data_IF_299706914830
#
_entry.id   IF_299706914830
#
_cell.length_a   1.000
_cell.length_b   1.000
_cell.length_c   1.000
_cell.angle_alpha   90.00
_cell.angle_beta   90.00
_cell.angle_gamma   90.00
#
_symmetry.space_group_name_H-M   'P 1'
#
loop_
_entity.id
_entity.type
_entity.pdbx_description
1 polymer ?
#
# COMPACT_ATOMS: atom_id res chain seq x y z
N UNK A 1 55.77 2.47 -16.12
CA UNK A 1 55.82 1.72 -14.78
C UNK A 1 54.05 2.15 -14.26
N UNK A 2 52.88 1.70 -14.84
CA UNK A 2 52.00 1.68 -14.30
C UNK A 2 51.33 0.85 -13.12
N UNK A 3 51.10 1.96 -12.28
CA UNK A 3 51.04 0.96 -11.06
C UNK A 3 49.51 0.29 -11.12
N UNK A 4 49.29 -0.69 -10.59
CA UNK A 4 48.37 -1.69 -10.48
C UNK A 4 47.25 -1.20 -9.28
N UNK A 5 45.75 -0.32 -9.47
CA UNK A 5 45.23 -0.08 -8.60
C UNK A 5 44.65 -1.84 -7.85
N UNK A 6 44.65 -1.80 -6.45
CA UNK A 6 44.37 -2.77 -6.01
C UNK A 6 42.91 -3.07 -6.12
N UNK A 7 42.20 -3.73 -6.83
CA UNK A 7 40.93 -3.78 -6.32
C UNK A 7 40.36 -3.92 -4.95
N UNK A 8 39.62 -3.28 -4.43
CA UNK A 8 39.03 -3.52 -2.86
C UNK A 8 38.41 -5.12 -3.11
N UNK A 9 38.35 -6.15 -2.43
CA UNK A 9 36.90 -6.89 -2.80
C UNK A 9 35.45 -6.27 -2.18
N UNK A 10 35.18 -6.22 -3.31
CA UNK A 10 33.50 -6.25 -3.45
C UNK A 10 32.85 -6.94 -2.15
N UNK A 11 32.50 -6.83 -0.92
CA UNK A 11 31.76 -7.38 0.31
C UNK A 11 30.50 -7.57 -0.27
N UNK A 12 30.02 -9.40 -0.81
CA UNK A 12 28.43 -9.41 -1.38
C UNK A 12 27.71 -8.62 0.21
N UNK A 13 26.57 -8.57 -0.41
CA UNK A 13 25.43 -8.11 0.32
C UNK A 13 25.22 -9.13 1.40
N UNK A 14 25.39 -10.61 1.51
CA UNK A 14 25.18 -11.43 2.69
C UNK A 14 26.12 -11.40 3.51
N UNK A 15 27.87 -10.85 3.00
CA UNK A 15 28.79 -11.05 4.54
C UNK A 15 28.51 -9.85 5.14
N UNK A 16 28.34 -8.62 4.12
CA UNK A 16 27.87 -7.54 4.83
C UNK A 16 26.56 -7.64 6.14
N UNK A 17 25.32 -8.35 5.77
CA UNK A 17 24.87 -8.67 6.92
C UNK A 17 24.93 -9.52 8.20
N UNK A 18 26.08 -10.20 7.72
CA UNK A 18 26.36 -11.25 8.72
C UNK A 18 27.41 -10.80 9.53
N UNK A 19 28.25 -9.69 9.04
CA UNK A 19 29.03 -8.59 9.61
C UNK A 19 27.86 -7.62 10.70
N UNK A 20 26.87 -7.25 10.56
CA UNK A 20 26.20 -6.35 11.05
C UNK A 20 25.52 -7.27 11.79
N UNK A 21 24.71 -7.87 11.98
CA UNK A 21 24.15 -9.17 12.59
C UNK A 21 25.29 -9.55 13.65
N UNK A 22 26.54 -9.48 13.51
CA UNK A 22 27.47 -10.47 14.17
C UNK A 22 27.95 -9.00 15.37
N UNK A 23 27.96 -8.03 14.44
CA UNK A 23 28.05 -6.48 15.22
C UNK A 23 26.97 -6.15 16.47
N UNK A 24 25.95 -5.99 15.76
CA UNK A 24 24.53 -6.39 17.09
C UNK A 24 24.84 -7.13 17.99
N UNK A 25 25.14 -8.43 17.76
CA UNK A 25 25.22 -9.23 19.01
C UNK A 25 26.25 -8.96 19.99
N UNK A 26 27.13 -8.21 19.49
CA UNK A 26 28.90 -7.59 20.30
C UNK A 26 27.98 -6.94 21.15
N UNK A 27 27.45 -5.51 20.66
CA UNK A 27 26.61 -4.80 21.20
C UNK A 27 25.69 -5.35 22.45
N UNK A 28 24.74 -5.66 22.14
CA UNK A 28 24.26 -6.28 22.92
C UNK A 28 24.73 -7.31 24.50
N UNK A 29 25.83 -7.60 23.65
CA UNK A 29 26.56 -8.56 25.08
C UNK A 29 27.17 -7.51 26.27
N UNK A 30 27.98 -6.58 25.26
CA UNK A 30 28.55 -5.53 25.73
C UNK A 30 27.69 -4.55 26.90
N UNK A 31 26.32 -4.48 26.34
CA UNK A 31 25.74 -3.55 27.66
C UNK A 31 25.13 -4.60 28.24
N UNK A 32 24.38 -5.55 28.43
CA UNK A 32 24.55 -6.75 29.25
C UNK A 32 25.27 -6.53 30.52
N UNK A 33 26.58 -6.80 29.93
CA UNK A 33 28.16 -7.02 31.23
C UNK A 33 28.15 -5.61 31.86
N UNK A 34 27.79 -4.17 30.94
CA UNK A 34 27.31 -3.11 31.93
C UNK A 34 26.51 -3.04 32.80
N UNK A 35 25.23 -3.79 32.22
CA UNK A 35 24.34 -3.87 33.53
C UNK A 35 24.79 -4.13 34.40
N UNK A 36 25.11 -5.75 34.68
CA UNK A 36 25.71 -6.37 35.52
C UNK A 36 26.75 -5.49 36.09
N UNK A 37 27.43 -5.33 35.89
CA UNK A 37 28.30 -4.24 36.31
C UNK A 37 27.70 -3.17 37.38
N UNK A 38 27.18 -2.38 36.82
CA UNK A 38 26.05 -1.29 37.28
C UNK A 38 24.90 -2.00 38.51
N UNK A 39 24.46 -3.05 38.19
CA UNK A 39 23.79 -3.84 39.62
C UNK A 39 24.89 -4.12 40.59
N UNK A 40 25.84 -4.87 40.69
CA UNK A 40 26.99 -5.20 42.06
C UNK A 40 27.11 -3.67 42.16
N UNK A 41 27.56 -2.63 41.65
CA UNK A 41 27.89 -1.48 42.42
C UNK A 41 26.85 -0.59 42.77
N UNK A 42 25.76 -0.93 42.35
CA UNK A 42 24.47 -0.17 43.20
C UNK A 42 23.89 -1.19 43.90
N UNK A 43 23.78 -2.12 43.82
CA UNK A 43 23.69 -3.15 45.46
C UNK A 43 24.53 -2.78 46.45
N UNK A 44 26.13 -3.00 46.52
CA UNK A 44 26.69 -2.50 47.51
C UNK A 44 26.53 -0.94 47.90
N UNK A 45 26.00 0.09 47.18
CA UNK A 45 25.98 1.34 47.71
C UNK A 45 24.33 1.74 48.45
N UNK A 46 23.74 0.44 47.91
CA UNK A 46 22.22 0.58 48.40
C UNK A 46 22.75 -0.07 49.88
N UNK A 47 23.34 -1.38 49.86
CA UNK A 47 23.93 -1.94 51.52
C UNK A 47 24.39 -0.70 52.23
N UNK A 48 25.46 -0.34 51.57
CA UNK A 48 26.17 0.55 52.71
C UNK A 48 25.10 1.73 53.45
N UNK A 49 24.10 2.29 52.27
CA UNK A 49 23.27 3.89 52.39
C UNK A 49 22.59 3.30 53.53
N UNK A 50 21.84 2.03 53.51
CA UNK A 50 21.32 1.51 54.49
C UNK A 50 22.08 1.05 56.09
N UNK A 51 22.79 0.34 55.75
CA UNK A 51 23.79 -0.59 57.14
C UNK A 51 24.63 0.91 57.69
N UNK A 52 25.39 1.95 57.18
CA UNK A 52 26.56 2.82 57.36
C UNK A 52 25.85 4.24 57.85
N UNK A 53 24.67 4.28 56.87
CA UNK A 53 24.51 5.63 56.62
C UNK A 53 23.02 5.84 56.83
N UNK A 54 22.33 4.57 57.81
CA UNK A 54 21.19 4.53 58.28
C UNK A 54 19.89 4.94 57.45
N UNK A 55 20.26 5.22 56.00
CA UNK A 55 19.46 5.79 55.08
C UNK A 55 17.97 4.73 54.87
N UNK A 56 16.76 5.39 55.33
CA UNK A 56 15.38 4.52 54.91
C UNK A 56 15.15 3.62 56.35
N UNK A 57 15.79 3.08 57.62
CA UNK A 57 15.25 1.93 58.13
C UNK A 57 14.07 2.03 58.41
N UNK A 58 13.62 3.11 58.88
CA UNK A 58 12.37 2.98 59.15
C UNK A 58 10.88 2.31 58.00
N UNK A 59 11.65 2.41 56.82
CA UNK A 59 11.11 2.03 56.01
C UNK A 59 11.38 0.41 55.34
N UNK A 60 9.91 -0.42 56.10
CA UNK A 60 10.06 -1.72 56.00
C UNK A 60 8.90 -2.34 54.86
N UNK A 61 9.02 -2.21 53.70
CA UNK A 61 8.45 -2.70 52.84
C UNK A 61 8.13 -4.58 53.03
N UNK A 62 6.99 -5.03 52.82
CA UNK A 62 6.75 -6.61 53.69
C UNK A 62 7.11 -6.89 54.96
N UNK A 63 7.62 -6.36 55.72
CA UNK A 63 8.14 -6.28 57.25
C UNK A 63 9.61 -6.82 57.31
N UNK A 64 10.80 -6.55 55.74
CA UNK A 64 11.82 -6.65 55.67
C UNK A 64 12.76 -5.27 55.35
N UNK A 65 13.96 -5.21 55.64
CA UNK A 65 14.39 -4.24 55.38
C UNK A 65 14.38 -3.70 53.63
N UNK A 66 14.05 -2.32 53.47
CA UNK A 66 13.68 -2.13 52.16
C UNK A 66 15.02 -2.38 51.05
N UNK A 67 16.45 -2.26 51.32
CA UNK A 67 17.39 -2.70 50.29
C UNK A 67 16.94 -3.68 50.17
N UNK A 68 16.91 -4.66 50.68
CA UNK A 68 16.26 -6.39 50.15
C UNK A 68 15.49 -6.10 49.12
N UNK A 69 14.29 -5.69 49.42
CA UNK A 69 13.05 -5.32 48.28
C UNK A 69 13.60 -4.46 46.96
N UNK A 70 14.32 -3.86 47.49
CA UNK A 70 15.23 -2.75 46.23
C UNK A 70 16.12 -3.70 45.45
N UNK A 71 16.98 -4.24 45.89
CA UNK A 71 17.92 -5.58 45.35
C UNK A 71 17.23 -6.23 44.31
N UNK A 72 16.03 -6.96 45.55
CA UNK A 72 15.50 -8.01 44.36
C UNK A 72 14.32 -8.00 42.97
N UNK A 73 13.96 -6.32 43.26
CA UNK A 73 13.83 -5.85 42.22
C UNK A 73 14.05 -5.71 41.20
N UNK A 74 15.48 -4.89 41.10
CA UNK A 74 16.81 -4.71 40.69
C UNK A 74 16.83 -5.98 39.81
N UNK A 75 17.23 -6.75 40.62
CA UNK A 75 18.00 -8.29 40.19
C UNK A 75 16.60 -8.73 39.30
N UNK A 76 15.46 -8.46 39.57
CA UNK A 76 14.79 -9.42 38.36
C UNK A 76 14.62 -8.89 37.14
N UNK A 77 14.43 -7.22 36.84
CA UNK A 77 14.82 -6.62 36.05
C UNK A 77 16.15 -7.03 34.99
N UNK A 78 17.52 -7.20 35.66
CA UNK A 78 18.68 -7.92 35.57
C UNK A 78 18.57 -8.97 34.72
N UNK A 79 18.12 -9.89 35.44
CA UNK A 79 17.39 -11.30 34.75
C UNK A 79 16.53 -11.24 33.88
N UNK A 80 15.73 -10.25 33.39
CA UNK A 80 14.47 -10.24 32.48
C UNK A 80 15.37 -9.69 31.25
N UNK A 81 16.58 -8.96 31.65
CA UNK A 81 17.70 -8.60 30.39
C UNK A 81 18.47 -9.84 30.00
N UNK A 82 19.22 -10.44 30.72
CA UNK A 82 19.68 -11.68 30.83
C UNK A 82 18.55 -12.98 29.56
N UNK A 83 17.45 -12.67 30.28
CA UNK A 83 16.34 -13.68 29.48
C UNK A 83 16.82 -13.32 27.72
N UNK A 84 16.42 -11.58 27.70
CA UNK A 84 15.95 -11.55 26.57
C UNK A 84 16.98 -11.75 25.63
N UNK A 85 17.85 -10.91 26.36
CA UNK A 85 19.74 -11.79 25.38
C UNK A 85 20.07 -12.86 25.06
N UNK A 86 19.81 -14.08 26.20
CA UNK A 86 19.93 -15.22 25.70
C UNK A 86 18.75 -16.05 25.38
N UNK A 87 17.98 -15.99 25.53
CA UNK A 87 16.71 -16.80 25.14
C UNK A 87 15.64 -16.37 24.19
N UNK A 88 15.62 -15.32 24.09
CA UNK A 88 15.02 -14.67 23.29
C UNK A 88 15.52 -14.75 21.87
N UNK A 89 16.63 -14.30 21.78
CA UNK A 89 17.32 -14.81 20.28
C UNK A 89 17.45 -16.33 20.15
N UNK A 90 17.52 -17.48 21.09
CA UNK A 90 17.55 -18.96 20.83
C UNK A 90 16.35 -19.10 20.22
N UNK A 91 15.49 -18.51 20.27
CA UNK A 91 13.83 -19.29 20.29
C UNK A 91 13.27 -18.54 18.92
N UNK A 92 13.63 -17.23 18.68
CA UNK A 92 12.99 -16.32 17.97
C UNK A 92 14.35 -15.58 17.01
N UNK A 93 15.03 -16.34 16.50
CA UNK A 93 16.32 -16.01 15.65
C UNK A 93 16.33 -16.11 14.29
N UNK A 94 17.42 -15.38 13.52
CA UNK A 94 16.95 -15.40 12.17
C UNK A 94 16.54 -17.35 11.45
N UNK A 95 17.04 -18.15 11.94
CA UNK A 95 16.56 -19.43 11.66
C UNK A 95 15.34 -19.63 11.83
N UNK A 96 14.58 -19.29 12.94
CA UNK A 96 13.21 -19.36 13.29
C UNK A 96 12.24 -18.38 12.37
N UNK A 97 12.92 -17.08 12.35
CA UNK A 97 12.34 -16.58 10.99
C UNK A 97 12.05 -16.76 9.50
N UNK A 98 13.23 -17.20 9.16
CA UNK A 98 13.61 -17.81 7.81
C UNK A 98 12.71 -19.08 8.12
N UNK A 99 12.68 -20.08 8.90
CA UNK A 99 11.91 -21.26 8.69
C UNK A 99 10.26 -20.99 8.94
N UNK A 100 9.62 -19.82 9.33
CA UNK A 100 7.96 -18.98 9.05
C UNK A 100 7.91 -18.91 8.38
N UNK A 101 9.21 -17.91 7.29
CA UNK A 101 8.68 -17.51 6.58
C UNK A 101 8.86 -18.49 5.00
N UNK A 102 9.86 -19.43 5.17
CA UNK A 102 9.68 -20.62 4.33
C UNK A 102 8.33 -21.52 4.07
N UNK A 103 8.03 -21.59 5.04
CA UNK A 103 6.31 -22.49 5.50
C UNK A 103 5.07 -21.34 5.05
N UNK A 104 5.20 -19.84 5.64
CA UNK A 104 4.39 -19.59 4.29
C UNK A 104 4.46 -19.34 2.98
N UNK A 105 5.61 -19.02 2.24
CA UNK A 105 5.94 -19.53 1.11
C UNK A 105 5.56 -20.20 0.63
N UNK A 106 5.59 -21.70 1.06
CA UNK A 106 5.18 -22.96 0.81
C UNK A 106 3.54 -23.00 0.82
N UNK A 107 3.40 -22.33 1.86
CA UNK A 107 1.88 -22.66 1.91
C UNK A 107 0.85 -21.65 0.76
N UNK A 108 1.57 -20.58 0.32
CA UNK A 108 1.29 -19.68 -0.49
C UNK A 108 1.50 -20.14 -2.12
N UNK A 109 2.59 -20.97 -2.57
CA UNK A 109 2.87 -22.01 -3.26
C UNK A 109 1.76 -22.99 -3.94
N UNK A 110 1.27 -24.10 -2.54
CA UNK A 110 0.40 -24.60 -2.95
C UNK A 110 -0.80 -24.26 -2.95
N UNK A 111 -1.27 -22.79 -2.34
CA UNK A 111 -2.20 -22.87 -2.98
C UNK A 111 -2.59 -22.03 -4.35
N UNK A 112 -1.66 -21.47 -4.82
CA UNK A 112 -1.48 -21.01 -6.05
C UNK A 112 -1.45 -22.04 -6.85
N UNK A 113 -0.67 -23.46 -6.62
CA UNK A 113 -0.75 -24.68 -7.31
C UNK A 113 -1.79 -25.44 -7.38
N UNK A 114 -2.81 -25.31 -6.44
CA UNK A 114 -3.57 -25.73 -6.66
C UNK A 114 -5.36 -24.65 -7.23
N UNK A 115 -5.03 -23.34 -7.22
CA UNK A 115 -5.62 -22.60 -7.88
C UNK A 115 -5.24 -22.57 -8.99
N UNK A 116 -3.88 -23.11 -10.01
CA UNK A 116 -4.02 -23.35 -10.98
C UNK A 116 -4.76 -24.24 -11.82
N UNK A 117 -4.25 -25.73 -10.66
CA UNK A 117 -4.91 -27.19 -10.96
C UNK A 117 -6.49 -27.08 -11.28
N UNK A 118 -7.38 -26.23 -10.54
CA UNK A 118 -8.52 -25.60 -10.50
C UNK A 118 -8.75 -25.30 -11.67
N UNK A 119 -7.96 -23.78 -12.09
CA UNK A 119 -8.33 -23.20 -13.53
C UNK A 119 -8.16 -24.23 -14.47
N UNK A 120 -6.94 -25.31 -14.88
CA UNK A 120 -7.03 -26.07 -15.58
C UNK A 120 -7.99 -27.04 -15.86
N UNK A 121 -8.90 -27.67 -14.56
CA UNK A 121 -10.01 -28.45 -14.74
C UNK A 121 -10.89 -27.53 -15.46
N UNK A 122 -11.02 -26.34 -14.99
CA UNK A 122 -11.89 -25.00 -15.69
C UNK A 122 -11.71 -24.90 -17.34
N UNK A 123 -10.38 -24.90 -17.80
CA UNK A 123 -9.93 -24.87 -18.93
C UNK A 123 -10.47 -25.22 -20.29
N UNK A 124 -11.11 -26.52 -20.53
CA UNK A 124 -11.81 -26.71 -21.57
C UNK A 124 -12.51 -25.56 -21.58
N UNK A 125 -13.37 -25.49 -20.56
CA UNK A 125 -14.59 -24.54 -20.96
C UNK A 125 -14.64 -23.13 -21.02
N UNK A 126 -13.20 -23.01 -20.29
CA UNK A 126 -12.84 -21.34 -20.60
C UNK A 126 -12.22 -21.47 -22.23
N UNK A 127 -11.66 -22.57 -22.65
CA UNK A 127 -10.81 -22.72 -23.79
C UNK A 127 -12.07 -22.39 -24.98
N UNK A 128 -13.01 -22.79 -25.16
CA UNK A 128 -14.17 -22.52 -25.41
C UNK A 128 -14.77 -21.59 -25.54
N UNK A 129 -15.09 -20.71 -24.62
CA UNK A 129 -15.42 -19.75 -24.31
C UNK A 129 -14.69 -18.61 -24.53
N UNK A 130 -13.13 -18.96 -24.24
CA UNK A 130 -12.00 -17.64 -25.34
C UNK A 130 -12.00 -17.77 -26.52
N UNK A 131 -12.23 -18.83 -27.32
CA UNK A 131 -12.47 -18.85 -28.73
C UNK A 131 -13.06 -18.52 -29.15
N UNK A 132 -14.69 -18.36 -28.50
CA UNK A 132 -15.68 -17.43 -28.84
C UNK A 132 -15.92 -16.06 -28.73
N UNK A 133 -15.02 -15.91 -27.51
CA UNK A 133 -14.46 -14.51 -27.18
C UNK A 133 -13.52 -13.75 -28.44
N UNK A 134 -12.43 -14.54 -28.40
CA UNK A 134 -11.40 -14.25 -29.67
C UNK A 134 -12.20 -14.13 -31.40
N UNK A 135 -13.03 -14.45 -31.01
CA UNK A 135 -13.71 -14.49 -32.78
C UNK A 135 -14.81 -13.40 -32.69
N UNK A 136 -15.36 -12.79 -31.32
CA UNK A 136 -16.16 -11.78 -31.11
C UNK A 136 -15.10 -10.12 -30.77
N UNK A 137 -14.24 -10.61 -30.94
CA UNK A 137 -13.09 -9.67 -30.20
C UNK A 137 -12.53 -9.20 -31.75
N UNK A 138 -12.17 -9.67 -32.85
CA UNK A 138 -11.64 -9.80 -33.82
C UNK A 138 -12.62 -9.18 -35.04
N UNK A 139 -13.72 -8.80 -34.47
CA UNK A 139 -15.08 -8.61 -35.56
C UNK A 139 -15.85 -7.45 -34.47
N UNK A 140 -15.57 -6.08 -34.55
CA UNK A 140 -16.26 -5.12 -34.00
C UNK A 140 -16.03 -4.42 -32.75
N UNK A 141 -14.68 -4.13 -32.33
CA UNK A 141 -14.02 -3.18 -31.00
C UNK A 141 -14.66 -1.82 -31.64
N UNK A 142 -15.90 -1.71 -31.40
CA UNK A 142 -16.76 -0.33 -31.55
C UNK A 142 -16.89 0.41 -30.35
N UNK A 143 -16.42 0.42 -29.44
CA UNK A 143 -16.31 0.72 -28.19
C UNK A 143 -14.75 0.85 -27.20
N UNK A 144 -14.17 2.82 -27.37
CA UNK A 144 -13.06 3.02 -26.87
C UNK A 144 -13.07 3.15 -25.23
N UNK A 145 -13.04 2.09 -24.14
CA UNK A 145 -12.75 2.24 -23.22
C UNK A 145 -12.13 2.97 -22.45
N UNK A 146 -12.44 4.36 -21.86
CA UNK A 146 -11.53 5.58 -21.30
C UNK A 146 -11.65 5.71 -19.65
N UNK A 147 -10.13 5.52 -19.55
CA UNK A 147 -9.89 6.27 -17.94
C UNK A 147 -9.91 7.38 -18.24
N UNK A 148 -10.88 8.22 -17.16
CA UNK A 148 -11.00 9.84 -16.88
C UNK A 148 -10.36 10.03 -15.46
N UNK A 149 -9.36 10.65 -15.34
CA UNK A 149 -8.94 10.71 -13.62
C UNK A 149 -8.27 12.58 -13.71
N UNK A 150 -8.25 12.57 -12.43
CA UNK A 150 -7.55 14.40 -12.00
C UNK A 150 -7.04 13.33 -10.49
N UNK A 151 -5.53 13.75 -11.24
CA UNK A 151 -4.21 13.12 -10.21
C UNK A 151 -3.56 14.59 -9.42
N UNK A 152 -2.89 14.46 -8.39
CA UNK A 152 -1.47 14.67 -8.00
C UNK A 152 -0.75 14.66 -8.79
N UNK A 153 0.90 15.68 -8.27
CA UNK A 153 1.83 14.81 -8.83
C UNK A 153 2.56 13.49 -8.11
N UNK A 154 1.87 13.52 -6.29
CA UNK A 154 2.31 12.02 -5.53
C UNK A 154 0.90 11.10 -6.14
N UNK A 155 0.43 11.17 -7.34
CA UNK A 155 -1.08 10.28 -7.72
C UNK A 155 -1.97 10.53 -6.52
N UNK A 156 -2.42 11.64 -5.93
CA UNK A 156 -3.29 11.27 -4.92
C UNK A 156 -4.55 11.80 -5.82
N UNK A 157 -5.81 11.74 -5.46
CA UNK A 157 -6.65 11.63 -6.06
C UNK A 157 -8.42 12.25 -5.16
N UNK A 158 -8.21 11.91 -4.06
CA UNK A 158 -9.11 12.38 -2.76
C UNK A 158 -8.60 12.51 -1.36
N UNK A 159 -9.62 12.68 -0.42
CA UNK A 159 -9.38 12.66 1.10
C UNK A 159 -10.45 12.69 1.59
N UNK A 160 -11.32 11.78 2.59
CA UNK A 160 -12.20 11.30 3.11
C UNK A 160 -13.48 11.80 2.27
N UNK A 161 -13.24 10.83 0.76
CA UNK A 161 -14.35 11.10 -0.30
C UNK A 161 -14.52 11.89 -0.55
N UNK A 162 -13.86 13.18 -0.90
CA UNK A 162 -13.76 14.52 -1.28
C UNK A 162 -12.67 14.69 -2.24
N UNK A 163 -12.72 15.48 -3.14
CA UNK A 163 -11.94 16.35 -4.19
C UNK A 163 -10.66 16.85 -3.49
N UNK A 164 -9.48 17.03 -3.12
CA UNK A 164 -8.62 17.70 -2.43
C UNK A 164 -8.51 19.25 -3.21
N UNK A 165 -8.35 19.34 -4.20
CA UNK A 165 -8.54 20.72 -4.92
C UNK A 165 -9.92 21.16 -5.89
N UNK A 166 -9.79 22.25 -6.39
CA UNK A 166 -11.02 22.98 -7.36
C UNK A 166 -10.42 23.22 -8.63
N UNK A 167 -10.54 22.82 -9.92
CA UNK A 167 -9.89 22.96 -10.94
C UNK A 167 -11.21 22.87 -12.07
N UNK A 168 -11.47 24.57 -12.00
CA UNK A 168 -12.81 24.85 -13.05
C UNK A 168 -12.89 24.41 -14.49
N UNK A 169 -11.46 24.36 -14.95
CA UNK A 169 -11.73 23.68 -16.38
C UNK A 169 -11.03 22.19 -16.54
N UNK A 170 -10.71 21.86 -15.22
CA UNK A 170 -10.94 20.21 -15.25
C UNK A 170 -12.42 19.61 -15.67
N UNK A 171 -13.16 20.64 -14.24
CA UNK A 171 -14.25 19.95 -14.17
C UNK A 171 -15.45 20.14 -15.56
N UNK A 172 -15.11 21.31 -16.29
CA UNK A 172 -15.53 21.86 -17.55
C UNK A 172 -15.01 20.91 -19.06
N UNK A 173 -13.95 20.34 -18.56
CA UNK A 173 -13.28 18.88 -19.62
C UNK A 173 -13.72 17.65 -19.17
N UNK A 174 -13.94 17.04 -18.13
CA UNK A 174 -15.02 15.91 -17.40
C UNK A 174 -15.92 16.35 -17.89
N UNK A 175 -16.87 17.48 -17.79
CA UNK A 175 -18.18 17.39 -18.42
C UNK A 175 -18.22 17.43 -19.61
N UNK A 176 -17.42 17.98 -20.50
CA UNK A 176 -17.53 17.80 -22.26
C UNK A 176 -17.06 16.42 -22.89
N UNK A 177 -16.44 16.02 -21.94
CA UNK A 177 -15.75 14.24 -22.18
C UNK A 177 -16.84 13.47 -22.22
N UNK A 178 -17.40 13.33 -20.78
CA UNK A 178 -18.31 12.31 -20.21
C UNK A 178 -19.78 12.60 -21.05
N UNK A 179 -20.41 13.35 -21.30
CA UNK A 179 -21.38 14.01 -21.34
C UNK A 179 -22.25 12.90 -22.86
N UNK A 180 -23.62 13.05 -22.54
CA UNK A 180 -24.10 11.74 -23.01
C UNK A 180 -23.61 9.78 -23.26
N UNK A 181 -22.56 9.69 -22.45
CA UNK A 181 -22.05 8.54 -22.00
C UNK A 181 -22.41 7.81 -20.67
N UNK A 182 -21.52 6.44 -20.66
CA UNK A 182 -22.13 5.62 -19.80
C UNK A 182 -20.27 6.41 -18.47
N UNK A 183 -20.35 6.55 -17.25
CA UNK A 183 -19.85 6.47 -16.37
C UNK A 183 -19.57 5.69 -15.89
N UNK A 184 -18.49 4.65 -15.60
CA UNK A 184 -18.51 3.68 -14.38
C UNK A 184 -17.57 4.07 -13.26
N UNK A 185 -17.95 4.17 -11.77
CA UNK A 185 -17.93 3.95 -10.39
C UNK A 185 -17.55 3.20 -9.80
N UNK A 186 -16.94 2.87 -8.48
CA UNK A 186 -17.31 2.59 -7.41
C UNK A 186 -18.43 3.09 -6.19
N UNK A 187 -19.44 2.64 -5.70
CA UNK A 187 -19.79 3.21 -4.67
C UNK A 187 -19.81 3.67 -4.15
N UNK A 188 -18.31 4.40 -3.62
CA UNK A 188 -17.90 5.35 -2.77
C UNK A 188 -17.57 7.01 -3.62
N UNK A 189 -17.22 6.47 -4.92
CA UNK A 189 -17.23 7.51 -5.96
C UNK A 189 -18.79 8.27 -6.17
N UNK A 190 -19.54 7.38 -6.56
CA UNK A 190 -20.93 7.77 -6.92
C UNK A 190 -21.82 8.27 -5.36
N UNK A 191 -21.33 8.02 -4.50
CA UNK A 191 -22.13 8.88 -3.18
C UNK A 191 -21.44 10.27 -2.55
N UNK A 192 -20.23 10.35 -3.36
CA UNK A 192 -19.47 11.47 -3.33
C UNK A 192 -20.64 12.24 -4.19
N UNK A 193 -21.25 12.21 -5.26
CA UNK A 193 -22.09 13.64 -5.96
C UNK A 193 -22.95 13.89 -4.84
N UNK A 194 -24.00 14.87 -4.74
CA UNK A 194 -25.04 15.26 -4.34
C UNK A 194 -26.37 14.51 -5.08
N UNK A 195 -26.29 14.44 -6.08
CA UNK A 195 -27.08 13.49 -7.35
C UNK A 195 -26.47 13.28 -8.70
N UNK A 196 -26.86 12.63 -9.03
CA UNK A 196 -26.88 11.44 -10.50
C UNK A 196 -26.12 12.68 -11.28
N UNK A 197 -25.26 12.83 -11.86
CA UNK A 197 -25.11 14.18 -12.74
C UNK A 197 -25.91 14.13 -14.80
N UNK A 198 -26.42 14.43 -14.49
CA UNK A 198 -27.41 14.91 -16.15
C UNK A 198 -26.50 14.41 -17.25
N UNK A 199 -27.61 13.86 -18.21
CA UNK A 199 -27.02 13.25 -19.52
C UNK A 199 -26.07 12.27 -19.23
N UNK A 200 -25.85 11.31 -18.29
CA UNK A 200 -24.84 10.24 -18.44
C UNK A 200 -25.55 9.21 -17.90
N UNK A 201 -25.45 7.71 -18.31
CA UNK A 201 -25.77 7.07 -17.59
C UNK A 201 -25.12 6.51 -16.99
N UNK A 202 -25.29 6.28 -15.38
CA UNK A 202 -24.49 5.70 -14.13
C UNK A 202 -24.59 4.21 -13.89
N UNK A 203 -22.83 3.70 -14.20
CA UNK A 203 -22.67 2.22 -13.69
C UNK A 203 -22.46 2.15 -12.39
N UNK A 204 -22.72 1.58 -11.18
CA UNK A 204 -21.81 1.86 -9.88
C UNK A 204 -21.55 0.19 -9.59
N UNK A 205 -20.47 -0.29 -9.59
CA UNK A 205 -19.84 -1.33 -8.85
C UNK A 205 -19.76 -1.56 -7.16
N UNK A 206 -20.83 -2.49 -6.47
CA UNK A 206 -20.59 -2.47 -5.54
C UNK A 206 -20.70 -4.39 -5.21
N UNK A 207 -20.19 -4.36 -4.60
CA UNK A 207 -20.81 -5.93 -3.53
C UNK A 207 -21.49 -6.06 -2.50
N UNK A 208 -22.51 -4.53 -1.87
CA UNK A 208 -23.68 -4.42 -1.65
C UNK A 208 -24.83 -5.23 -2.47
N UNK A 209 -25.43 -6.41 -1.77
CA UNK A 209 -26.78 -6.67 -2.61
C UNK A 209 -28.33 -5.91 -2.53
N UNK A 210 -28.07 -5.24 -1.75
CA UNK A 210 -29.01 -4.43 -1.32
C UNK A 210 -29.19 -2.98 -1.57
N UNK A 211 -28.24 -2.33 -2.23
CA UNK A 211 -27.73 -1.16 -2.82
C UNK A 211 -28.98 -0.67 -3.12
N UNK A 212 -28.77 0.97 -2.62
CA UNK A 212 -30.70 1.09 -3.63
C UNK A 212 -29.59 2.94 -4.25
N UNK A 213 -30.56 3.11 -5.00
CA UNK A 213 -30.15 3.91 -6.28
C UNK A 213 -30.96 4.85 -6.54
N UNK A 214 -30.96 5.56 -7.38
CA UNK A 214 -31.88 6.85 -7.97
C UNK A 214 -32.44 5.77 -9.66
N UNK A 215 -33.42 5.82 -10.16
CA UNK A 215 -33.78 5.25 -11.11
C UNK A 215 -33.39 5.87 -12.30
N UNK A 216 -32.83 4.94 -13.11
CA UNK A 216 -31.32 5.09 -14.17
C UNK A 216 -30.53 4.79 -14.35
N UNK A 217 -29.81 4.44 -12.67
CA UNK A 217 -28.61 4.40 -12.15
C UNK A 217 -29.00 2.54 -12.28
N UNK A 218 -27.44 2.14 -12.77
CA UNK A 218 -27.39 0.45 -12.63
C UNK A 218 -26.03 0.67 -12.11
N UNK A 219 -26.75 -0.58 -11.13
CA UNK A 219 -25.74 -1.58 -10.42
C UNK A 219 -25.12 -3.22 -10.77
N UNK A 220 -23.77 -3.03 -10.62
CA UNK A 220 -23.04 -3.74 -11.23
C UNK A 220 -22.53 -4.91 -9.99
N UNK A 221 -21.75 -5.79 -9.70
CA UNK A 221 -20.98 -6.58 -8.77
C UNK A 221 -19.28 -6.52 -9.41
N UNK A 222 -18.79 -6.34 -10.84
CA UNK A 222 -17.61 -6.60 -11.73
C UNK A 222 -18.01 -5.04 -12.06
N UNK A 223 -16.22 -5.07 -12.55
CA UNK A 223 -15.73 -3.87 -13.63
C UNK A 223 -16.29 -4.58 -14.92
N UNK A 224 -16.30 -5.94 -15.17
CA UNK A 224 -16.85 -6.93 -16.31
C UNK A 224 -17.87 -6.80 -16.85
N UNK A 225 -19.15 -6.84 -15.33
CA UNK A 225 -19.97 -6.73 -15.68
C UNK A 225 -20.95 -4.94 -16.15
N UNK A 226 -19.75 -3.72 -15.34
CA UNK A 226 -20.07 -2.73 -15.63
C UNK A 226 -19.42 -2.24 -17.23
N UNK A 227 -18.52 -2.98 -18.13
CA UNK A 227 -18.25 -2.78 -19.22
C UNK A 227 -19.52 -3.41 -20.51
N UNK A 228 -19.82 -4.75 -19.61
CA UNK A 228 -20.74 -5.22 -20.21
C UNK A 228 -22.31 -4.69 -20.80
N UNK A 229 -22.32 -3.29 -19.16
CA UNK A 229 -24.17 -2.78 -19.52
C UNK A 229 -23.45 -2.11 -20.32
N UNK A 230 -22.22 -1.24 -20.37
CA UNK A 230 -21.60 -0.29 -21.38
C UNK A 230 -21.51 -0.62 -22.73
N UNK A 231 -21.41 -1.71 -23.41
CA UNK A 231 -21.54 -2.12 -24.41
C UNK A 231 -21.23 -1.83 -25.62
N UNK A 232 -22.99 -0.67 -25.53
CA UNK A 232 -23.04 0.47 -26.80
C UNK A 232 -23.17 1.74 -27.19
N UNK A 233 -22.07 1.90 -25.87
CA UNK A 233 -21.49 3.37 -26.15
C UNK A 233 -20.22 3.25 -26.60
N UNK A 234 -20.27 4.13 -27.94
CA UNK A 234 -18.68 4.12 -28.73
C UNK A 234 -17.69 4.59 -27.49
N UNK A 235 -17.89 5.13 -26.13
CA UNK A 235 -16.54 5.52 -25.65
C UNK A 235 -17.31 5.53 -23.99
N UNK A 236 -17.20 4.87 -23.04
CA UNK A 236 -17.64 5.03 -22.01
C UNK A 236 -16.03 5.33 -21.04
N UNK A 237 -16.90 6.06 -20.10
CA UNK A 237 -15.51 6.20 -19.03
C UNK A 237 -15.88 5.75 -17.28
N UNK A 238 -14.39 5.47 -17.38
CA UNK A 238 -14.28 5.26 -15.74
C UNK A 238 -13.43 5.84 -14.98
N UNK A 239 -14.92 6.75 -14.29
CA UNK A 239 -14.33 7.95 -12.88
C UNK A 239 -13.87 7.62 -12.05
N UNK A 240 -13.46 5.97 -11.77
CA UNK A 240 -12.88 5.78 -10.18
C UNK A 240 -13.77 5.17 -9.45
N UNK A 241 -13.68 5.02 -7.71
CA UNK A 241 -11.68 5.43 -7.19
C UNK A 241 -10.88 4.47 -7.74
N UNK A 242 -9.82 4.63 -6.56
CA UNK A 242 -8.65 4.29 -6.14
C UNK A 242 -8.65 2.64 -7.11
N UNK A 243 -9.55 1.65 -6.37
CA UNK A 243 -9.67 0.29 -6.35
C UNK A 243 -10.44 0.02 -7.68
N UNK A 244 -10.77 0.58 -8.58
CA UNK A 244 -12.05 0.71 -9.88
C UNK A 244 -10.67 1.25 -11.05
N UNK A 245 -10.01 2.27 -10.78
CA UNK A 245 -8.93 2.72 -11.40
C UNK A 245 -7.53 1.26 -11.71
N UNK A 246 -7.44 0.67 -10.53
CA UNK A 246 -6.34 0.02 -10.57
C UNK A 246 -6.78 -1.77 -11.55
N UNK A 247 -7.87 -1.81 -11.43
CA UNK A 247 -9.01 -2.82 -12.24
C UNK A 247 -8.58 -2.50 -13.65
N UNK A 248 -9.39 -1.41 -14.11
CA UNK A 248 -9.50 -0.47 -15.26
C UNK A 248 -7.94 -0.34 -15.97
N UNK A 249 -7.09 0.11 -15.30
CA UNK A 249 -5.61 0.05 -16.09
C UNK A 249 -5.30 -1.12 -17.11
N UNK A 250 -5.67 -2.11 -16.88
CA UNK A 250 -5.07 -3.48 -17.41
C UNK A 250 -6.40 -3.49 -18.52
N UNK A 251 -7.27 -3.27 -18.65
CA UNK A 251 -8.42 -3.26 -19.72
C UNK A 251 -8.87 -2.01 -20.52
N UNK A 252 -8.43 -0.47 -20.24
CA UNK A 252 -8.59 0.36 -20.80
C UNK A 252 -7.98 0.61 -21.84
N UNK A 253 -7.94 1.31 -22.78
CA UNK A 253 -7.30 1.51 -23.88
C UNK A 253 -6.65 3.71 -24.20
N UNK A 254 -7.61 4.23 -23.59
CA UNK A 254 -7.05 5.43 -22.97
C UNK A 254 -7.17 5.50 -21.62
N UNK A 255 -6.50 6.72 -21.46
CA UNK A 255 -6.47 7.79 -20.47
C UNK A 255 -6.37 9.17 -20.38
N UNK A 256 -7.12 9.43 -20.09
CA UNK A 256 -7.52 11.11 -20.28
C UNK A 256 -7.40 11.74 -18.57
N UNK A 257 -6.04 12.02 -18.36
CA UNK A 257 -5.52 12.43 -17.04
C UNK A 257 -5.59 14.04 -16.52
N UNK A 258 -5.64 14.63 -15.65
CA UNK A 258 -5.57 16.09 -15.27
C UNK A 258 -4.74 15.90 -14.17
N UNK A 259 -2.97 15.99 -14.42
CA UNK A 259 -1.87 16.03 -13.63
C UNK A 259 -2.05 17.29 -13.39
N UNK A 260 -2.25 17.54 -11.73
CA UNK A 260 -2.00 18.76 -10.69
C UNK A 260 -0.37 18.79 -10.56
N UNK A 261 0.41 19.74 -10.93
CA UNK A 261 1.66 19.94 -10.56
C UNK A 261 1.95 20.18 -9.08
N UNK A 262 1.38 19.30 -8.03
CA UNK A 262 1.72 19.71 -6.28
C UNK A 262 0.99 18.10 -5.83
N UNK A 263 1.83 18.30 -4.38
CA UNK A 263 1.39 16.62 -3.74
C UNK A 263 0.89 17.39 -2.67
N UNK A 264 -0.24 16.35 -2.47
CA UNK A 264 -1.36 16.53 -1.04
C UNK A 264 -1.50 15.30 -0.56
N UNK A 265 -1.70 15.68 0.88
CA UNK A 265 -2.44 14.49 1.70
C UNK A 265 -3.47 14.18 1.33
N UNK A 266 -3.46 12.52 1.03
CA UNK A 266 -4.43 11.79 0.96
C UNK A 266 -4.43 10.36 1.36
N UNK A 267 -6.01 9.86 0.93
CA UNK A 267 -6.26 8.20 1.45
C UNK A 267 -6.47 7.50 0.35
N UNK A 268 -6.80 8.27 -1.03
CA UNK A 268 -7.35 7.59 -2.35
C UNK A 268 -6.23 7.84 -3.13
N UNK A 269 -5.47 6.70 -4.17
CA UNK A 269 -4.58 7.22 -5.00
C UNK A 269 -5.21 6.87 -6.16
N UNK A 270 -4.36 7.33 -7.48
CA UNK A 270 -4.61 6.91 -8.94
C UNK A 270 -2.69 5.80 -8.52
N UNK A 271 -3.41 4.68 -9.59
CA UNK A 271 -1.99 3.41 -9.82
C UNK A 271 -1.18 4.69 -10.56
N UNK A 272 -0.18 4.20 -10.65
CA UNK A 272 1.16 4.30 -11.71
C UNK A 272 1.15 3.74 -12.93
N UNK A 273 1.25 5.19 -14.09
CA UNK A 273 0.48 4.94 -15.39
C UNK A 273 2.93 3.89 -15.77
N UNK A 274 2.61 3.03 -16.18
CA UNK A 274 3.60 2.24 -16.63
C UNK A 274 3.71 2.76 -18.30
N UNK A 275 5.10 3.27 -18.77
CA UNK A 275 5.40 3.61 -19.77
C UNK A 275 5.60 2.44 -20.49
N UNK A 276 6.04 1.12 -20.20
CA UNK A 276 6.07 -0.05 -21.19
C UNK A 276 4.65 -0.58 -21.62
N UNK A 277 3.28 0.04 -21.56
CA UNK A 277 2.15 -0.39 -21.82
C UNK A 277 1.35 1.22 -22.43
N UNK A 278 1.40 2.22 -21.69
CA UNK A 278 1.05 3.39 -21.81
C UNK A 278 1.93 4.58 -22.95
N UNK A 279 1.93 5.39 -23.64
CA UNK A 279 2.32 5.83 -24.37
C UNK A 279 1.39 7.37 -24.53
N UNK A 280 2.26 8.36 -23.53
CA UNK A 280 1.80 9.77 -23.86
C UNK A 280 1.49 10.24 -25.70
N UNK A 281 0.20 10.59 -25.68
CA UNK A 281 0.02 11.05 -27.19
C UNK A 281 -0.54 12.40 -27.13
N UNK A 282 -0.84 13.65 -25.88
CA UNK A 282 -0.91 14.53 -25.70
C UNK A 282 -0.35 15.14 -24.41
N UNK A 283 0.04 16.19 -24.49
CA UNK A 283 0.00 17.48 -23.06
C UNK A 283 -0.40 18.48 -23.42
N UNK A 284 -0.97 19.29 -22.62
CA UNK A 284 -1.28 20.75 -22.74
C UNK A 284 -1.29 20.98 -21.50
N UNK A 285 -0.23 22.01 -20.98
CA UNK A 285 -0.06 22.90 -19.63
C UNK A 285 -1.14 23.81 -19.61
N UNK A 286 -1.19 24.04 -18.40
CA UNK A 286 -2.29 25.29 -17.52
C UNK A 286 -0.75 25.81 -16.40
N UNK A 287 -1.29 27.28 -16.67
CA UNK A 287 -0.58 28.09 -15.44
C UNK A 287 -1.55 28.34 -14.67
N UNK A 288 -1.18 28.65 -13.42
CA UNK A 288 -2.47 29.22 -12.34
C UNK A 288 -2.46 30.61 -12.69
N UNK A 289 -3.69 30.82 -12.66
CA UNK A 289 -4.22 32.09 -13.36
C UNK A 289 -5.66 32.57 -12.10
N UNK A 290 -6.25 33.39 -12.12
CA UNK A 290 -7.88 33.71 -11.20
C UNK A 290 -8.74 32.73 -10.61
N UNK A 291 -8.47 32.06 -11.51
CA UNK A 291 -9.97 30.74 -11.49
C UNK A 291 -8.99 29.46 -11.41
N UNK A 292 -7.22 29.41 -11.46
CA UNK A 292 -6.70 28.16 -10.95
C UNK A 292 -5.26 28.12 -9.60
N UNK A 293 -4.97 27.68 -8.58
CA UNK A 293 -4.81 28.03 -7.33
C UNK A 293 -3.43 26.85 -7.86
N UNK A 294 -3.93 26.13 -8.45
CA UNK A 294 -2.75 24.84 -8.80
C UNK A 294 -1.89 24.91 -10.59
N UNK A 295 -0.87 24.48 -10.46
CA UNK A 295 -0.87 24.17 -12.27
C UNK A 295 -1.29 23.31 -12.50
N UNK A 296 -1.68 22.70 -13.97
CA UNK A 296 -1.96 21.62 -14.64
C UNK A 296 -1.53 21.30 -15.54
N UNK A 297 -1.85 20.02 -15.81
CA UNK A 297 -1.23 19.19 -17.73
C UNK A 297 -2.56 18.67 -17.78
N UNK A 298 -3.38 18.69 -18.76
CA UNK A 298 -4.05 17.69 -19.34
C UNK A 298 -3.47 16.47 -20.35
N UNK A 299 -3.16 15.25 -19.89
CA UNK A 299 -2.61 14.47 -20.56
C UNK A 299 -3.37 13.54 -21.30
N UNK A 300 -3.06 13.13 -22.42
CA UNK A 300 -3.75 11.38 -23.08
C UNK A 300 -2.34 10.42 -23.32
N UNK A 301 -3.32 9.68 -22.65
CA UNK A 301 -2.54 8.45 -22.62
C UNK A 301 -3.23 7.26 -23.70
N UNK A 302 -2.45 6.33 -24.50
CA UNK A 302 -3.32 5.34 -25.41
C UNK A 302 -2.38 4.43 -25.06
N UNK A 303 -2.90 3.33 -25.50
CA UNK A 303 -2.33 1.87 -24.89
C UNK A 303 -1.13 1.69 -26.25
N UNK A 304 -0.06 1.19 -25.97
CA UNK A 304 0.75 0.45 -26.97
C UNK A 304 0.79 -0.45 -27.89
#
# INVERSE_FOLDING_TARGET
MFGKKKEQPQIDKEQLELIQNAQKRIKQKKRLYVHFVLFLIGSIFIIIANTVLDIGKDFRPFDKEWFLSAIFVWLFFFLYHVFNVFITHKFMGKAWEQKQLDKLMLQQKLRIEQLKNELKKEAPIIAESEHYNESLNKKDKTSELTIIVAAAQNDAIGKDNKLIWHLSDDLKRFKSLTNGHHIIMGRKTFESFPKPLPNRTHVVITRQTDYQVPEGVIVVNSLEDAISAAKNDPQPYIIGGGEIYKQALLLADKIELTRVHEDFEADAFFPKIDASVWKETANVFHTKDENHEHEFSFLTYERK
#
